data_IF_665505747226
#
_entry.id   IF_665505747226
#
_cell.length_a   1.000
_cell.length_b   1.000
_cell.length_c   1.000
_cell.angle_alpha   90.00
_cell.angle_beta   90.00
_cell.angle_gamma   90.00
#
_symmetry.space_group_name_H-M   'P 1'
#
loop_
_entity.id
_entity.type
_entity.pdbx_description
1 polymer ?
#
# COMPACT_ATOMS: atom_id res chain seq x y z
N UNK A 1 -19.01 12.84 10.05
CA UNK A 1 -18.65 11.79 10.50
C UNK A 1 -17.44 11.17 10.43
N UNK A 2 -16.91 10.80 11.43
CA UNK A 2 -15.26 10.48 11.00
C UNK A 2 -15.70 9.14 10.34
N UNK A 3 -15.31 9.14 9.56
CA UNK A 3 -14.57 7.76 8.46
C UNK A 3 -13.86 7.20 9.15
N UNK A 4 -13.39 6.87 10.37
CA UNK A 4 -12.16 5.92 10.95
C UNK A 4 -13.29 5.20 11.89
N UNK A 5 -14.29 5.59 12.64
CA UNK A 5 -15.32 4.72 13.48
C UNK A 5 -15.64 3.96 12.67
N UNK A 6 -16.31 3.85 11.15
CA UNK A 6 -16.94 2.85 10.78
C UNK A 6 -16.05 1.98 10.44
N UNK A 7 -14.63 1.99 10.20
CA UNK A 7 -13.34 1.20 9.72
C UNK A 7 -13.05 0.53 11.19
N UNK A 8 -13.23 1.36 12.05
CA UNK A 8 -12.86 0.32 13.61
C UNK A 8 -13.56 -0.80 13.57
N UNK A 9 -14.41 -1.30 13.38
CA UNK A 9 -15.11 -2.74 13.17
C UNK A 9 -14.71 -3.63 12.33
N UNK A 10 -13.73 -3.21 11.61
CA UNK A 10 -12.91 -4.25 10.67
C UNK A 10 -11.94 -4.91 11.35
N UNK A 11 -11.34 -6.25 11.45
CA UNK A 11 -10.38 -6.87 12.42
C UNK A 11 -9.00 -5.73 11.47
N UNK A 12 -8.26 -5.45 11.99
CA UNK A 12 -6.80 -5.15 11.52
C UNK A 12 -5.90 -5.63 12.49
N UNK A 13 -5.02 -6.43 11.29
CA UNK A 13 -3.99 -7.20 12.25
C UNK A 13 -2.85 -7.53 11.55
N UNK A 14 -1.53 -7.99 12.23
CA UNK A 14 -0.06 -7.70 11.14
C UNK A 14 -0.70 -9.21 10.33
N UNK A 15 -0.03 -9.01 8.76
CA UNK A 15 -0.34 -10.25 7.97
C UNK A 15 0.65 -11.48 8.38
N UNK A 16 0.17 -12.30 8.17
CA UNK A 16 1.02 -13.19 8.30
C UNK A 16 1.14 -14.72 7.14
N UNK A 17 1.39 -15.59 6.66
CA UNK A 17 1.94 -16.41 6.28
C UNK A 17 0.40 -17.04 5.51
N UNK A 18 -0.39 -17.26 6.45
CA UNK A 18 -1.76 -17.67 6.85
C UNK A 18 -2.19 -16.63 5.85
N UNK A 19 -2.52 -15.71 5.36
CA UNK A 19 -3.31 -14.48 5.06
C UNK A 19 -2.54 -14.32 3.70
N UNK A 20 -1.02 -14.91 2.88
CA UNK A 20 -1.01 -14.52 1.54
C UNK A 20 -1.74 -14.98 0.69
N UNK A 21 -2.16 -16.03 0.39
CA UNK A 21 -3.38 -16.77 -0.54
C UNK A 21 -4.19 -15.44 -0.76
N UNK A 22 -5.05 -14.58 0.20
CA UNK A 22 -5.97 -13.53 0.20
C UNK A 22 -5.29 -12.78 -0.37
N UNK A 23 -4.33 -12.51 0.01
CA UNK A 23 -3.37 -11.00 -0.44
C UNK A 23 -2.83 -11.13 -1.60
N UNK A 24 -2.49 -12.31 -2.49
CA UNK A 24 -2.28 -12.64 -3.71
C UNK A 24 -3.42 -12.46 -4.75
N UNK A 25 -4.54 -13.19 -4.09
CA UNK A 25 -5.73 -13.24 -5.26
C UNK A 25 -6.40 -11.50 -4.78
N UNK A 26 -6.47 -10.69 -3.58
CA UNK A 26 -6.67 -9.03 -3.94
C UNK A 26 -5.90 -8.73 -5.13
N UNK A 27 -4.42 -9.01 -4.77
CA UNK A 27 -3.25 -8.03 -5.42
C UNK A 27 -3.30 -8.23 -6.88
N UNK A 28 -3.85 -9.50 -7.36
CA UNK A 28 -4.14 -9.96 -8.80
C UNK A 28 -5.59 -9.36 -9.28
N UNK A 29 -6.33 -9.32 -8.78
CA UNK A 29 -7.54 -8.47 -9.02
C UNK A 29 -7.79 -7.05 -9.29
N UNK A 30 -6.63 -6.39 -8.72
CA UNK A 30 -6.96 -4.97 -8.74
C UNK A 30 -5.36 -4.37 -9.38
N UNK A 31 -4.66 -4.84 -9.93
CA UNK A 31 -3.31 -4.53 -10.32
C UNK A 31 -2.82 -5.11 -11.48
N UNK A 32 -2.82 -4.34 -12.51
CA UNK A 32 -2.14 -5.41 -13.71
C UNK A 32 -0.84 -5.99 -13.63
N UNK A 33 0.09 -5.15 -12.65
CA UNK A 33 1.68 -5.81 -13.01
C UNK A 33 1.23 -6.40 -11.69
N UNK A 34 0.58 -7.17 -10.55
CA UNK A 34 0.52 -7.40 -9.52
C UNK A 34 1.84 -8.31 -9.16
N UNK A 35 2.07 -8.19 -7.54
CA UNK A 35 3.20 -9.07 -6.71
C UNK A 35 3.03 -9.99 -6.97
N UNK A 36 4.44 -10.97 -7.33
CA UNK A 36 3.94 -12.52 -6.92
C UNK A 36 3.91 -13.35 -5.13
N UNK A 37 3.48 -14.57 -5.43
CA UNK A 37 3.88 -14.78 -4.22
C UNK A 37 4.88 -14.77 -3.58
N UNK A 38 5.66 -15.23 -4.06
CA UNK A 38 7.06 -14.93 -3.50
C UNK A 38 7.57 -13.63 -3.21
N UNK A 39 7.13 -13.04 -3.78
CA UNK A 39 7.58 -11.00 -3.51
C UNK A 39 6.63 -11.14 -1.68
N UNK A 40 5.73 -11.49 -1.83
CA UNK A 40 5.35 -11.58 -0.30
C UNK A 40 5.78 -12.27 0.74
N UNK A 41 5.84 -13.66 0.91
CA UNK A 41 6.56 -14.38 1.49
C UNK A 41 7.54 -14.00 2.02
N UNK A 42 8.49 -13.50 0.62
CA UNK A 42 9.89 -12.72 0.95
C UNK A 42 9.89 -11.50 2.03
N UNK A 43 9.11 -11.14 1.79
CA UNK A 43 8.73 -9.54 2.45
C UNK A 43 8.47 -10.03 3.77
N UNK A 44 7.56 -10.50 4.69
CA UNK A 44 7.29 -11.19 5.61
C UNK A 44 8.58 -11.91 6.25
N UNK A 45 9.21 -12.53 5.73
CA UNK A 45 10.39 -13.46 6.41
C UNK A 45 12.01 -12.31 6.26
N UNK A 46 11.86 -11.76 5.39
CA UNK A 46 12.75 -10.04 5.84
C UNK A 46 11.85 -9.50 7.24
N UNK A 47 11.25 -9.51 7.86
CA UNK A 47 10.42 -9.09 8.99
C UNK A 47 9.71 -7.25 8.42
N UNK A 48 9.46 -7.26 7.00
CA UNK A 48 8.92 -5.96 6.65
C UNK A 48 7.59 -5.63 7.62
N UNK A 49 6.96 -4.87 7.59
CA UNK A 49 5.71 -4.04 8.81
C UNK A 49 4.85 -4.43 7.94
N UNK A 50 4.32 -5.63 7.79
CA UNK A 50 2.83 -5.86 6.90
C UNK A 50 1.85 -5.70 7.35
N UNK A 51 0.66 -5.20 6.97
CA UNK A 51 -0.85 -5.48 7.61
C UNK A 51 -1.97 -5.61 6.64
N UNK A 52 -3.00 -6.39 7.40
CA UNK A 52 -4.45 -6.82 6.72
C UNK A 52 -5.19 -6.22 7.37
N UNK A 53 -6.33 -6.03 6.81
CA UNK A 53 -7.86 -5.26 7.01
C UNK A 53 -8.67 -6.26 6.81
N UNK A 54 -10.00 -7.15 7.50
CA UNK A 54 -10.46 -7.73 7.24
C UNK A 54 -12.21 -7.28 7.80
N UNK A 55 -13.24 -7.61 6.51
CA UNK A 55 -14.34 -7.24 7.17
C UNK A 55 -15.09 -8.73 7.07
N UNK A 56 -15.62 -9.37 8.76
CA UNK A 56 -16.48 -10.13 8.64
C UNK A 56 -15.57 -11.06 7.72
N UNK A 57 -14.10 -11.56 8.08
CA UNK A 57 -13.35 -12.74 7.66
C UNK A 57 -12.65 -12.38 6.05
N UNK A 58 -13.57 -11.74 5.66
CA UNK A 58 -12.85 -11.20 4.05
C UNK A 58 -11.67 -10.16 3.66
N UNK A 59 -11.12 -10.52 3.09
CA UNK A 59 -9.45 -9.16 3.03
C UNK A 59 -10.16 -8.20 2.38
N UNK A 60 -10.51 -7.15 2.97
CA UNK A 60 -10.92 -5.31 2.36
C UNK A 60 -8.87 -4.83 1.88
N UNK A 61 -8.53 -4.91 2.66
CA UNK A 61 -6.69 -4.08 2.01
C UNK A 61 -6.34 -4.96 2.84
N UNK A 62 -4.70 -4.46 2.73
CA UNK A 62 -3.65 -4.71 3.27
C UNK A 62 -2.36 -3.20 3.06
N UNK A 63 -1.50 -3.46 3.59
CA UNK A 63 -0.18 -2.37 3.35
C UNK A 63 1.04 -3.32 3.45
N UNK A 64 2.11 -3.15 3.06
CA UNK A 64 3.38 -3.25 3.48
C UNK A 64 4.22 -2.08 3.64
N UNK A 65 5.13 -1.86 4.56
CA UNK A 65 6.37 -1.06 4.90
C UNK A 65 7.12 -1.44 5.30
N UNK A 66 8.34 -1.08 4.26
CA UNK A 66 10.20 -1.40 4.97
C UNK A 66 10.61 0.12 5.42
N UNK A 67 10.81 -0.28 6.94
CA UNK A 67 11.71 1.02 7.46
C UNK A 67 12.90 1.00 6.82
N UNK A 68 13.43 2.57 6.76
CA UNK A 68 14.81 2.67 6.74
C UNK A 68 15.14 4.21 8.14
N UNK A 69 16.59 4.62 7.51
CA UNK A 69 16.60 5.35 8.86
C UNK A 69 15.96 6.59 8.91
N UNK A 70 15.44 7.41 8.17
CA UNK A 70 14.82 8.30 8.47
C UNK A 70 13.30 7.95 7.59
N UNK A 71 13.17 7.28 6.89
CA UNK A 71 12.21 7.34 5.65
C UNK A 71 11.63 5.76 5.74
N UNK A 72 10.19 5.73 5.77
CA UNK A 72 9.23 4.41 5.71
C UNK A 72 9.19 3.97 4.82
N UNK A 73 9.53 3.49 3.81
CA UNK A 73 9.23 3.18 2.03
C UNK A 73 7.67 2.26 1.94
N UNK A 74 6.32 3.03 1.61
CA UNK A 74 5.48 2.36 1.46
C UNK A 74 5.56 1.76 -0.01
N UNK A 75 5.63 0.22 0.34
CA UNK A 75 5.68 -0.93 -0.84
C UNK A 75 4.59 -1.46 -1.49
N UNK A 76 3.61 -1.69 -0.54
CA UNK A 76 2.45 -1.92 -1.68
C UNK A 76 1.37 -1.83 -0.45
N UNK A 77 0.12 -0.92 -1.29
CA UNK A 77 -1.03 -0.70 -0.83
C UNK A 77 -2.01 -1.15 -1.59
N UNK A 78 -3.41 -1.86 -1.03
CA UNK A 78 -4.52 -2.29 -2.14
C UNK A 78 -5.75 -2.17 -0.85
N UNK A 79 -6.65 -2.05 -2.53
CA UNK A 79 -7.99 -1.74 -1.49
C UNK A 79 -9.09 -2.74 -2.23
N UNK A 80 -10.41 -3.85 -1.74
CA UNK A 80 -9.89 -4.78 -2.16
C UNK A 80 -11.78 -3.91 -3.83
N UNK A 81 -11.84 -4.29 -4.79
CA UNK A 81 -12.18 -3.57 -5.93
C UNK A 81 -13.81 -3.13 -5.39
N UNK A 82 -14.47 -4.30 -4.53
CA UNK A 82 -15.59 -3.76 -4.03
C UNK A 82 -16.11 -3.12 -3.12
N UNK A 83 -14.92 -2.00 -2.06
CA UNK A 83 -14.50 -1.12 -1.36
C UNK A 83 -13.56 -0.27 -1.86
N UNK A 84 -13.32 -0.09 -3.14
CA UNK A 84 -12.87 1.68 -3.35
C UNK A 84 -13.90 2.32 -3.62
N UNK A 85 -13.95 3.58 -3.54
CA UNK A 85 -14.39 4.60 -3.00
C UNK A 85 -15.09 4.82 -2.32
N UNK A 86 -15.26 3.99 -0.89
CA UNK A 86 -15.36 4.15 -0.01
C UNK A 86 -15.05 4.96 1.54
N UNK A 87 -13.99 5.54 1.48
CA UNK A 87 -12.56 6.10 2.42
C UNK A 87 -11.74 4.53 2.91
N UNK A 88 -11.48 3.83 2.21
CA UNK A 88 -10.96 2.76 2.90
C UNK A 88 -9.46 2.94 2.71
N UNK A 89 -9.27 3.38 1.61
CA UNK A 89 -7.74 4.04 0.98
C UNK A 89 -7.55 4.71 2.11
N UNK A 90 -8.15 6.13 1.78
CA UNK A 90 -7.27 7.31 3.52
C UNK A 90 -7.35 6.49 4.85
N UNK A 91 -8.68 5.34 5.16
CA UNK A 91 -7.78 4.74 6.17
C UNK A 91 -6.98 4.17 6.41
N UNK A 92 -6.42 3.78 5.70
CA UNK A 92 -5.24 2.32 5.53
C UNK A 92 -3.91 3.56 5.66
N UNK A 93 -4.01 4.55 4.66
CA UNK A 93 -2.48 5.47 4.71
C UNK A 93 -3.02 6.27 6.17
N UNK A 94 -3.66 6.30 6.63
CA UNK A 94 -3.74 6.89 8.29
C UNK A 94 -3.11 5.61 9.14
N UNK A 95 -3.27 4.45 9.08
CA UNK A 95 -2.71 3.39 9.62
C UNK A 95 -1.31 3.47 9.29
N UNK A 96 -0.90 3.66 8.12
CA UNK A 96 0.50 3.56 7.26
C UNK A 96 1.55 4.33 8.31
N UNK A 97 0.02 5.72 7.94
CA UNK A 97 0.75 6.92 9.29
C UNK A 97 1.35 6.75 10.08
N UNK A 98 0.36 6.25 11.12
CA UNK A 98 0.49 5.64 12.80
C UNK A 98 1.56 4.44 12.61
N UNK A 99 2.28 3.84 11.61
CA UNK A 99 2.77 2.42 12.36
C UNK A 99 4.31 3.43 11.57
N UNK A 100 4.63 4.17 10.88
CA UNK A 100 5.66 4.69 10.21
C UNK A 100 5.84 6.08 11.51
N UNK A 101 5.24 6.53 12.16
CA UNK A 101 5.68 7.32 13.00
C UNK A 101 5.97 6.37 14.49
N UNK A 102 5.19 5.10 14.92
CA UNK A 102 5.65 4.14 16.15
C UNK A 102 7.03 3.46 15.63
N UNK A 103 7.37 3.58 14.48
CA UNK A 103 8.71 3.08 13.41
C UNK A 103 9.70 3.83 13.50
N UNK A 104 9.54 5.45 14.27
CA UNK A 104 10.30 6.37 14.54
C UNK A 104 11.06 7.00 13.30
N UNK A 105 10.37 6.83 12.37
CA UNK A 105 10.58 7.99 10.75
C UNK A 105 9.97 9.01 11.15
N UNK A 106 10.61 10.09 10.09
CA UNK A 106 10.20 10.72 9.48
C UNK A 106 9.00 11.39 8.46
N UNK A 107 8.89 10.59 8.04
CA UNK A 107 8.60 10.59 6.68
C UNK A 107 8.19 8.85 5.77
N UNK A 108 7.09 9.00 4.88
CA UNK A 108 6.52 7.83 3.80
C UNK A 108 6.62 8.10 2.32
N UNK A 109 7.63 7.37 2.23
CA UNK A 109 8.12 7.54 0.59
C UNK A 109 7.25 6.14 0.07
N UNK A 110 6.78 6.60 -1.14
CA UNK A 110 6.32 5.92 -2.05
C UNK A 110 6.88 5.72 -3.39
N UNK A 111 6.45 4.84 -4.25
CA UNK A 111 6.49 5.09 -5.82
C UNK A 111 5.46 4.37 -6.35
N UNK A 112 5.01 4.88 -7.61
CA UNK A 112 3.51 4.97 -8.57
C UNK A 112 3.39 4.95 -9.52
N UNK A 113 3.14 4.05 -10.51
CA UNK A 113 2.94 4.56 -11.84
C UNK A 113 2.17 5.35 -12.60
N UNK A 114 2.76 6.54 -13.63
CA UNK A 114 1.71 7.08 -13.83
C UNK A 114 0.36 6.93 -14.44
N UNK A 115 0.55 5.91 -14.91
CA UNK A 115 -0.68 5.03 -15.13
C UNK A 115 -1.96 4.73 -14.28
N UNK A 116 -1.00 4.84 -12.93
CA UNK A 116 -1.77 4.54 -11.82
C UNK A 116 -2.67 5.94 -11.32
N UNK A 117 -3.42 6.43 -11.99
CA UNK A 117 -4.89 7.59 -11.86
C UNK A 117 -5.23 7.80 -10.85
N UNK A 118 -6.11 6.42 -10.18
CA UNK A 118 -6.86 6.68 -9.16
C UNK A 118 -5.96 6.65 -7.83
N UNK A 119 -4.25 5.77 -7.60
CA UNK A 119 -3.65 5.92 -6.72
C UNK A 119 -3.23 7.18 -6.51
N UNK A 120 -2.58 7.64 -7.47
CA UNK A 120 -1.89 9.38 -7.80
C UNK A 120 -3.19 10.18 -7.02
N UNK A 121 -4.21 10.32 -7.23
CA UNK A 121 -5.44 10.77 -7.10
C UNK A 121 -5.54 10.78 -5.09
N UNK A 122 -5.36 9.55 -4.67
CA UNK A 122 -5.89 9.22 -3.53
C UNK A 122 -4.65 9.62 -2.68
N UNK A 123 -3.01 9.28 -3.48
CA UNK A 123 -2.04 10.31 -2.40
C UNK A 123 -1.82 11.43 -2.67
N UNK A 124 -2.15 12.41 -3.96
CA UNK A 124 -2.12 13.74 -3.94
C UNK A 124 -3.40 14.17 -2.83
N UNK A 125 -4.62 13.71 -2.89
CA UNK A 125 -5.75 13.95 -1.98
C UNK A 125 -5.01 13.93 -0.51
N UNK A 126 -4.58 12.89 -0.01
CA UNK A 126 -4.04 12.72 1.25
C UNK A 126 -2.74 13.11 1.87
N UNK A 127 -1.94 14.18 1.03
CA UNK A 127 -1.26 14.71 1.25
C UNK A 127 0.18 14.51 0.46
N UNK A 128 0.57 13.56 0.05
CA UNK A 128 1.68 13.01 -0.54
C UNK A 128 2.04 13.90 -1.71
N UNK A 129 3.43 14.52 -1.61
CA UNK A 129 3.70 15.21 -2.71
C UNK A 129 4.88 14.32 -3.66
N UNK A 130 4.99 14.53 -5.06
CA UNK A 130 5.92 14.41 -6.23
C UNK A 130 7.30 14.98 -6.07
N UNK A 131 8.23 14.16 -5.37
CA UNK A 131 9.51 14.48 -5.50
C UNK A 131 10.17 14.46 -6.03
N UNK A 132 10.12 13.45 -7.23
CA UNK A 132 10.76 12.81 -8.40
C UNK A 132 10.67 11.69 -9.07
N UNK A 133 11.19 10.80 -10.06
CA UNK A 133 11.13 9.89 -10.64
C UNK A 133 11.85 9.03 -11.30
N UNK A 134 11.58 7.69 -10.91
CA UNK A 134 12.68 6.74 -11.73
C UNK A 134 12.59 6.32 -12.69
N UNK A 135 12.91 7.13 -13.93
CA UNK A 135 13.07 6.58 -15.50
C UNK A 135 13.07 4.75 -15.56
N UNK A 136 11.73 4.60 -16.34
CA UNK A 136 11.67 3.29 -17.26
C UNK A 136 11.82 2.23 -15.82
N UNK A 137 11.08 2.12 -14.82
CA UNK A 137 11.66 1.64 -13.60
C UNK A 137 10.18 0.46 -13.65
N UNK A 138 9.45 0.32 -13.91
CA UNK A 138 8.20 -0.37 -14.15
C UNK A 138 8.19 -1.36 -15.25
N UNK A 139 7.81 -2.41 -15.79
CA UNK A 139 7.66 -3.35 -17.05
C UNK A 139 5.94 -2.95 -17.43
N UNK A 140 6.10 -2.38 -18.65
CA UNK A 140 4.69 -1.93 -18.91
C UNK A 140 4.28 -2.98 -20.48
N UNK A 141 3.24 -3.22 -20.87
CA UNK A 141 2.54 -3.97 -21.67
C UNK A 141 4.11 -3.80 -23.38
N UNK A 142 4.13 -5.22 -23.85
CA UNK A 142 5.11 -5.17 -25.11
C UNK A 142 6.63 -5.22 -24.68
N UNK A 143 6.93 -5.28 -23.57
CA UNK A 143 8.29 -5.10 -23.73
C UNK A 143 9.14 -3.58 -23.41
N UNK A 144 7.86 -2.74 -22.97
CA UNK A 144 8.12 -1.34 -22.76
C UNK A 144 8.51 -1.34 -21.68
N UNK A 145 8.81 -0.05 -20.76
CA UNK A 145 8.62 0.40 -19.76
C UNK A 145 8.10 2.07 -19.10
N UNK A 146 7.63 1.72 -18.02
CA UNK A 146 6.81 2.99 -17.37
C UNK A 146 7.75 3.35 -16.10
N UNK A 147 7.80 4.72 -15.86
CA UNK A 147 8.46 5.64 -14.90
C UNK A 147 7.92 5.19 -13.76
N UNK A 148 8.50 5.64 -12.49
CA UNK A 148 7.28 5.89 -11.28
C UNK A 148 7.79 7.04 -10.88
N UNK A 149 6.54 7.45 -10.38
CA UNK A 149 6.62 8.81 -9.82
C UNK A 149 7.13 8.38 -8.55
N UNK A 150 8.12 9.00 -7.82
CA UNK A 150 8.20 9.06 -6.52
C UNK A 150 7.89 9.81 -5.33
N UNK A 151 6.96 9.48 -4.14
CA UNK A 151 5.85 10.88 -3.83
C UNK A 151 6.34 10.52 -2.05
N UNK A 152 6.55 11.64 -1.29
CA UNK A 152 6.83 11.72 0.06
C UNK A 152 5.19 12.43 0.82
N UNK A 153 5.29 11.66 2.19
CA UNK A 153 4.66 12.41 2.94
C UNK A 153 5.37 12.59 4.40
N UNK A 154 5.21 14.08 5.10
CA UNK A 154 6.04 14.24 6.13
C UNK A 154 4.73 14.31 7.07
N UNK A 155 5.72 13.17 7.91
CA UNK A 155 4.88 12.67 9.65
C UNK A 155 4.75 14.16 10.71
#
# INVERSE_FOLDING_TARGET
MNGGAVFDLFDYAPMRLQDVDDVVALEQSVFPHPWSRGNFIDSLTSGYDAWVLRASGELAGYFLLMAAVDETHLLDVAVAASRQGSGLGRYLLDKVAARARGLGTESVLLEVRPSNLRALDVYRRYGYVEIGRRRAYYPAHEGKREDAIVMRYML
#
